data_IF_173460235775
#
_entry.id   IF_173460235775
#
_cell.length_a   1.000
_cell.length_b   1.000
_cell.length_c   1.000
_cell.angle_alpha   90.00
_cell.angle_beta   90.00
_cell.angle_gamma   90.00
#
_symmetry.space_group_name_H-M   'P 1'
#
loop_
_entity.id
_entity.type
_entity.pdbx_description
1 polymer ?
#
# COMPACT_ATOMS: atom_id res chain seq x y z
N UNK A 1 -2.57 4.20 -7.16
CA UNK A 1 -1.43 4.14 -6.51
C UNK A 1 -1.13 2.47 -7.48
N UNK A 2 0.01 2.67 -7.73
CA UNK A 2 0.68 0.79 -8.48
C UNK A 2 1.05 0.63 -7.59
N UNK A 3 0.71 -0.87 -7.44
CA UNK A 3 1.33 -1.52 -6.17
C UNK A 3 2.43 -2.58 -6.38
N UNK A 4 2.29 -2.43 -8.09
CA UNK A 4 3.85 -3.37 -8.85
C UNK A 4 4.72 -2.96 -9.16
N UNK A 5 4.98 -1.41 -8.75
CA UNK A 5 6.32 -0.64 -8.68
C UNK A 5 6.74 -0.60 -6.87
N UNK A 6 5.77 -0.57 -6.22
CA UNK A 6 6.19 -1.06 -4.89
C UNK A 6 6.66 -2.66 -4.46
N UNK A 7 5.69 -3.37 -5.10
CA UNK A 7 6.42 -5.03 -5.29
C UNK A 7 8.02 -5.25 -5.89
N UNK A 8 7.94 -4.52 -7.29
CA UNK A 8 9.51 -4.45 -7.57
C UNK A 8 10.28 -3.95 -6.79
N UNK A 9 10.38 -3.22 -6.22
CA UNK A 9 11.34 -2.10 -5.08
C UNK A 9 11.68 -3.06 -4.11
N UNK A 10 10.52 -4.15 -3.41
CA UNK A 10 10.35 -4.67 -2.44
C UNK A 10 11.68 -6.23 -2.92
N UNK A 11 11.80 -6.14 -3.62
CA UNK A 11 12.36 -7.74 -4.40
C UNK A 11 14.20 -7.81 -4.15
N UNK A 12 14.42 -7.38 -3.08
CA UNK A 12 16.11 -7.51 -2.66
C UNK A 12 16.16 -9.07 -1.53
N UNK A 13 17.66 -9.28 -2.40
CA UNK A 13 17.73 -10.43 -1.89
C UNK A 13 18.37 -9.88 -0.42
N UNK A 14 17.79 -10.63 1.00
CA UNK A 14 17.63 -10.56 2.00
C UNK A 14 17.33 -8.83 2.59
N UNK A 15 15.94 -8.93 3.02
CA UNK A 15 15.50 -7.77 3.63
C UNK A 15 15.28 -7.60 5.08
N UNK A 16 16.10 -7.26 5.34
CA UNK A 16 15.64 -6.35 7.00
C UNK A 16 14.51 -5.97 7.30
N UNK A 17 14.50 -5.95 8.16
CA UNK A 17 13.02 -5.64 8.86
C UNK A 17 12.66 -4.12 8.83
N UNK A 18 13.39 -3.31 8.89
CA UNK A 18 13.64 -1.83 8.51
C UNK A 18 13.51 -1.60 7.30
N UNK A 19 14.17 -2.31 5.80
CA UNK A 19 13.05 -2.39 4.31
C UNK A 19 12.14 -2.84 4.33
N UNK A 20 11.68 -3.77 4.72
CA UNK A 20 10.10 -4.48 5.00
C UNK A 20 9.47 -3.10 5.22
N UNK A 21 9.50 -2.58 6.68
CA UNK A 21 8.72 -1.46 7.12
C UNK A 21 8.74 -0.24 6.51
N UNK A 22 10.11 0.13 5.74
CA UNK A 22 10.15 1.22 4.51
C UNK A 22 9.49 0.93 3.38
N UNK A 23 9.05 -0.11 2.65
CA UNK A 23 8.47 -0.87 1.77
C UNK A 23 6.79 -0.33 2.07
N UNK A 24 6.52 -1.02 3.26
CA UNK A 24 5.51 -1.16 3.63
C UNK A 24 4.53 0.56 4.19
N UNK A 25 5.13 1.41 4.62
CA UNK A 25 4.66 2.29 4.84
C UNK A 25 4.30 3.52 3.23
N UNK A 26 5.56 2.99 2.37
CA UNK A 26 4.88 3.16 0.99
C UNK A 26 3.38 3.37 0.34
N UNK A 27 2.71 2.22 0.92
CA UNK A 27 1.50 1.47 0.77
C UNK A 27 0.55 2.59 1.61
N UNK A 28 0.30 3.41 1.25
CA UNK A 28 -0.73 4.41 1.66
C UNK A 28 -2.31 4.33 1.03
N UNK A 29 -3.50 3.87 2.01
CA UNK A 29 -4.49 4.01 1.67
C UNK A 29 -5.55 4.33 2.79
N UNK A 30 -6.05 5.53 2.77
CA UNK A 30 -6.62 6.62 3.52
C UNK A 30 -8.04 5.94 3.59
N UNK A 31 -8.50 5.76 2.03
CA UNK A 31 -10.00 5.47 2.05
C UNK A 31 -10.34 3.48 1.92
N UNK A 32 -9.43 2.53 2.40
CA UNK A 32 -9.39 1.16 2.90
C UNK A 32 -9.80 0.17 1.46
N UNK A 33 -9.40 0.78 0.20
CA UNK A 33 -9.58 0.33 -0.58
C UNK A 33 -8.94 -1.01 -1.13
N UNK A 34 -7.16 -0.87 -0.69
CA UNK A 34 -6.84 -1.88 -1.04
C UNK A 34 -6.29 -2.42 0.31
N UNK A 35 -7.02 -2.40 1.03
CA UNK A 35 -7.34 -2.97 2.63
C UNK A 35 -6.76 -4.77 2.91
N UNK A 36 -7.39 -5.52 1.71
CA UNK A 36 -6.62 -6.86 1.66
C UNK A 36 -5.02 -6.41 1.85
N UNK A 37 -4.83 -5.78 1.09
CA UNK A 37 -3.38 -5.91 0.78
C UNK A 37 -2.18 -5.28 1.92
N UNK A 38 -2.59 -4.31 2.34
CA UNK A 38 -2.06 -3.61 3.53
C UNK A 38 -2.46 -4.49 5.10
N UNK A 39 -3.74 -5.12 4.86
CA UNK A 39 -3.72 -6.00 6.62
C UNK A 39 -2.67 -7.07 6.23
N UNK A 40 -2.58 -7.86 5.40
CA UNK A 40 -1.47 -9.03 5.31
C UNK A 40 -0.24 -8.39 5.25
N UNK A 41 0.19 -7.22 4.83
CA UNK A 41 1.45 -6.34 5.10
C UNK A 41 1.59 -6.00 6.45
N UNK A 42 0.66 -5.57 7.20
CA UNK A 42 0.56 -4.89 8.61
C UNK A 42 0.66 -6.56 10.04
N UNK A 43 -0.29 -7.77 9.17
CA UNK A 43 0.17 -8.81 9.74
C UNK A 43 1.83 -9.18 9.72
N UNK A 44 1.98 -8.92 8.53
CA UNK A 44 4.06 -9.36 8.99
C UNK A 44 4.34 -8.74 9.96
N UNK A 45 4.37 -7.47 9.12
CA UNK A 45 5.44 -6.30 10.23
C UNK A 45 4.79 -6.69 11.88
N UNK A 46 3.59 -7.24 12.19
CA UNK A 46 3.61 -7.59 13.35
C UNK A 46 4.13 -8.58 13.99
N UNK A 47 4.40 -9.56 12.90
CA UNK A 47 5.19 -11.31 13.17
C UNK A 47 6.77 -10.70 13.57
N UNK A 48 7.14 -10.09 12.53
CA UNK A 48 8.39 -9.32 13.05
C UNK A 48 8.76 -8.77 14.01
N UNK A 49 7.86 -7.93 14.73
CA UNK A 49 8.02 -7.34 15.82
C UNK A 49 7.84 -7.95 17.07
N UNK A 50 6.63 -9.33 17.05
CA UNK A 50 6.82 -10.04 18.23
C UNK A 50 7.84 -11.53 17.99
N UNK A 51 8.65 -11.66 16.64
CA UNK A 51 9.52 -12.91 16.79
C UNK A 51 10.89 -11.93 17.32
N UNK A 52 10.59 -10.13 18.24
CA UNK A 52 11.89 -9.59 18.56
C UNK A 52 12.58 -9.32 17.57
N UNK A 53 13.05 -9.12 16.26
CA UNK A 53 13.71 -8.94 14.86
C UNK A 53 14.11 -7.85 15.27
N UNK A 54 15.12 -7.33 15.37
CA UNK A 54 16.70 -6.16 14.95
C UNK A 54 16.30 -5.86 13.98
N UNK A 55 16.19 -4.14 13.57
CA UNK A 55 16.14 -3.36 12.51
C UNK A 55 16.81 -3.78 11.35
N UNK A 56 18.14 -3.51 11.56
CA UNK A 56 19.06 -4.48 10.50
C UNK A 56 19.06 -6.06 10.34
N UNK A 57 18.54 -7.19 11.13
CA UNK A 57 18.92 -8.37 11.33
C UNK A 57 18.23 -8.81 9.82
N UNK A 58 18.84 -10.08 9.36
CA UNK A 58 17.79 -10.89 8.51
C UNK A 58 16.91 -11.60 9.07
N UNK A 59 15.75 -11.40 8.21
CA UNK A 59 14.40 -12.43 8.26
C UNK A 59 15.28 -14.08 8.87
N UNK A 60 14.31 -14.72 9.05
CA UNK A 60 14.79 -16.15 10.05
C UNK A 60 13.59 -16.90 8.28
N UNK A 61 14.02 -18.30 8.19
CA UNK A 61 13.50 -18.29 6.51
C UNK A 61 12.02 -18.18 6.77
N UNK A 62 11.15 -18.72 7.49
CA UNK A 62 9.81 -18.85 7.54
C UNK A 62 8.95 -17.42 6.89
N UNK A 63 9.88 -16.22 8.16
CA UNK A 63 9.41 -14.90 7.49
C UNK A 63 9.84 -14.47 6.40
N UNK A 64 10.71 -14.58 5.95
CA UNK A 64 11.08 -14.54 4.47
C UNK A 64 10.68 -15.14 3.69
N UNK A 65 9.56 -16.52 3.41
CA UNK A 65 8.88 -16.99 2.54
C UNK A 65 7.30 -15.84 2.63
N UNK A 66 7.20 -15.82 3.89
CA UNK A 66 5.94 -15.21 4.05
C UNK A 66 5.69 -13.95 3.50
N UNK A 67 7.01 -13.06 3.50
CA UNK A 67 7.38 -11.92 2.94
C UNK A 67 7.37 -11.91 1.47
N UNK A 68 8.44 -13.24 1.07
CA UNK A 68 8.65 -13.32 -0.33
C UNK A 68 6.96 -13.72 -1.26
N UNK A 69 6.58 -14.78 -0.78
CA UNK A 69 4.84 -14.93 -1.20
C UNK A 69 4.07 -13.78 -1.06
N UNK A 70 4.27 -12.52 -0.23
CA UNK A 70 3.11 -11.38 -0.41
C UNK A 70 3.53 -10.51 -1.24
N UNK A 71 5.12 -10.38 -1.36
CA UNK A 71 5.29 -9.26 -2.87
C UNK A 71 5.30 -10.14 -3.52
N UNK A 72 4.96 -11.58 -4.35
CA UNK A 72 4.68 -12.15 -5.27
C UNK A 72 3.24 -11.65 -5.75
N UNK A 73 2.55 -11.90 -4.59
CA UNK A 73 0.59 -11.90 -4.74
C UNK A 73 0.53 -10.65 -5.25
N UNK A 74 1.61 -9.51 -4.59
CA UNK A 74 1.04 -8.44 -4.84
C UNK A 74 1.71 -7.75 -6.65
N UNK A 75 2.61 -8.31 -7.06
CA UNK A 75 3.38 -8.75 -8.41
C UNK A 75 2.13 -8.96 -9.62
N UNK A 76 1.49 -10.34 -9.13
CA UNK A 76 1.03 -10.42 -9.63
C UNK A 76 -1.03 -10.32 -9.63
N UNK A 77 -1.07 -9.50 -9.08
CA UNK A 77 -2.59 -8.56 -8.92
C UNK A 77 -2.44 -7.86 -9.78
N UNK A 78 -4.05 -8.27 -10.44
CA UNK A 78 -4.78 -7.16 -11.17
C UNK A 78 -4.74 -5.97 -10.84
N UNK A 79 -4.20 -4.93 -11.90
CA UNK A 79 -4.83 -3.06 -11.49
C UNK A 79 -6.27 -3.07 -10.78
N UNK A 80 -6.18 -2.87 -9.62
CA UNK A 80 -7.30 -1.86 -8.97
C UNK A 80 -7.94 -0.45 -9.80
N UNK A 81 -8.45 -0.89 -10.82
CA UNK A 81 -9.43 0.00 -11.44
C UNK A 81 -10.61 0.72 -10.99
N UNK A 82 -10.59 2.45 -10.59
CA UNK A 82 -11.38 3.00 -9.70
C UNK A 82 -12.02 4.33 -10.53
N UNK A 83 -12.77 4.54 -11.36
CA UNK A 83 -13.30 5.42 -11.93
C UNK A 83 -13.42 6.44 -10.65
N UNK A 84 -12.51 7.95 -11.13
CA UNK A 84 -12.82 9.17 -10.41
C UNK A 84 -13.63 9.54 -10.57
N UNK A 85 -14.70 9.24 -11.06
CA UNK A 85 -16.56 9.98 -11.30
C UNK A 85 -17.20 8.81 -10.90
N UNK A 86 -17.75 8.80 -9.40
CA UNK A 86 -18.78 8.23 -8.81
C UNK A 86 -19.91 8.55 -9.24
N UNK A 87 -20.57 9.94 -9.78
CA UNK A 87 -21.56 10.64 -10.29
C UNK A 87 -21.44 10.30 -11.37
N UNK A 88 -22.13 9.56 -12.06
CA UNK A 88 -22.51 9.30 -13.88
C UNK A 88 -23.42 10.00 -13.77
N UNK A 89 -24.64 9.96 -13.23
CA UNK A 89 -26.40 11.01 -13.33
C UNK A 89 -25.75 12.29 -13.41
N UNK A 90 -25.29 13.01 -12.72
CA UNK A 90 -24.98 13.93 -13.21
C UNK A 90 -24.45 15.37 -14.58
N UNK A 91 -23.93 14.11 -15.38
CA UNK A 91 -23.78 14.15 -16.69
C UNK A 91 -24.84 14.83 -17.01
N UNK A 92 -26.27 14.22 -17.00
CA UNK A 92 -27.32 14.53 -17.81
C UNK A 92 -28.56 15.97 -17.17
N UNK A 93 -27.73 15.96 -16.22
CA UNK A 93 -28.77 17.55 -15.72
C UNK A 93 -27.95 18.67 -16.63
N UNK A 94 -28.57 19.09 -16.97
CA UNK A 94 -27.84 20.71 -18.10
C UNK A 94 -27.74 22.00 -17.59
N UNK A 95 -28.28 21.80 -15.94
CA UNK A 95 -28.15 23.07 -15.43
C UNK A 95 -27.25 22.69 -14.28
N UNK A 96 -26.10 22.60 -13.84
CA UNK A 96 -25.28 22.00 -12.96
C UNK A 96 -23.70 23.38 -12.54
N UNK A 97 -24.03 24.07 -11.31
CA UNK A 97 -23.21 24.99 -11.31
C UNK A 97 -21.81 23.96 -10.39
N UNK A 98 -20.52 24.33 -11.00
CA UNK A 98 -19.80 23.61 -10.71
C UNK A 98 -18.86 24.77 -9.57
N UNK A 99 -18.47 24.64 -8.35
CA UNK A 99 -17.68 25.43 -7.42
C UNK A 99 -15.97 25.22 -7.12
N UNK A 100 -15.13 25.24 -7.45
CA UNK A 100 -13.96 24.69 -7.08
C UNK A 100 -13.72 25.28 -5.56
N UNK A 101 -13.44 24.82 -4.79
CA UNK A 101 -13.15 25.30 -3.33
C UNK A 101 -11.65 24.79 -2.64
N UNK A 102 -10.68 25.64 -3.20
CA UNK A 102 -9.27 25.57 -2.90
C UNK A 102 -9.45 26.09 -1.47
N UNK A 103 -8.77 24.85 -0.31
CA UNK A 103 -8.44 24.89 1.05
C UNK A 103 -6.68 24.76 0.98
N UNK A 104 -6.32 25.91 1.54
CA UNK A 104 -4.45 25.63 1.83
C UNK A 104 -4.39 26.24 3.60
N UNK A 105 -4.36 25.41 4.10
CA UNK A 105 -3.96 24.94 5.52
C UNK A 105 -2.02 25.76 5.11
N UNK A 106 -2.33 27.57 5.87
CA UNK A 106 -1.20 27.57 6.48
C UNK A 106 -0.32 26.68 7.65
N UNK A 107 0.42 26.17 7.06
CA UNK A 107 1.77 25.65 7.65
C UNK A 107 2.84 26.52 7.93
N UNK A 108 3.21 26.81 9.15
CA UNK A 108 4.10 27.87 9.40
C UNK A 108 5.77 27.24 9.67
#
# INVERSE_FOLDING_TARGET
>A
MDLRSIAAEANIHNPTKRHIAGVISKVYDPVGIVSPVTIKLKILLQDLHCAMIDWNQELSRELLYKWIGLITEIKEMEPVLIPRCYYKQVSQKTDVQWRLRGFSNAST
#
